data_IF_275051991155
#
_entry.id   IF_275051991155
#
_cell.length_a   1.000
_cell.length_b   1.000
_cell.length_c   1.000
_cell.angle_alpha   90.00
_cell.angle_beta   90.00
_cell.angle_gamma   90.00
#
_symmetry.space_group_name_H-M   'P 1'
#
loop_
_entity.id
_entity.type
_entity.pdbx_description
1 polymer ?
#
# COMPACT_ATOMS: atom_id res chain seq x y z
N UNK A 1 18.21 3.98 -58.31
CA UNK A 1 18.49 2.56 -57.38
C UNK A 1 18.53 3.26 -56.03
N UNK A 2 17.52 3.67 -55.53
CA UNK A 2 17.46 4.14 -54.17
C UNK A 2 17.34 2.65 -53.64
N UNK A 3 18.09 2.21 -52.45
CA UNK A 3 18.57 0.83 -52.00
C UNK A 3 17.31 0.72 -50.64
N UNK A 4 16.26 -0.20 -50.58
CA UNK A 4 15.92 -0.64 -49.93
C UNK A 4 16.65 -0.95 -47.94
N UNK A 5 17.13 -0.09 -47.74
CA UNK A 5 18.09 -0.24 -45.98
C UNK A 5 17.33 -0.44 -44.93
N UNK A 6 15.86 0.24 -45.29
CA UNK A 6 15.42 0.73 -44.04
C UNK A 6 14.58 -0.76 -43.42
N UNK A 7 13.78 -1.25 -44.52
CA UNK A 7 13.13 -2.78 -44.35
C UNK A 7 13.93 -3.30 -43.43
N UNK A 8 15.75 -3.59 -43.79
CA UNK A 8 16.59 -4.73 -43.74
C UNK A 8 17.08 -4.49 -42.62
N UNK A 9 17.05 -2.97 -41.91
CA UNK A 9 17.51 -3.17 -40.44
C UNK A 9 16.46 -3.00 -39.80
N UNK A 10 14.97 -3.43 -40.09
CA UNK A 10 14.04 -3.33 -38.86
C UNK A 10 13.66 -5.17 -38.91
N UNK A 11 14.04 -5.45 -40.04
CA UNK A 11 14.26 -7.27 -39.76
C UNK A 11 14.94 -7.81 -38.50
N UNK A 12 16.44 -6.98 -39.14
CA UNK A 12 17.31 -7.76 -38.05
C UNK A 12 17.11 -7.01 -36.96
N UNK A 13 16.36 -6.07 -36.43
CA UNK A 13 16.13 -5.88 -34.96
C UNK A 13 14.98 -6.34 -34.41
N UNK A 14 13.88 -7.17 -35.06
CA UNK A 14 13.09 -7.95 -34.91
C UNK A 14 13.84 -9.83 -34.71
N UNK A 15 14.61 -9.61 -35.78
CA UNK A 15 14.92 -11.15 -35.33
C UNK A 15 16.22 -11.34 -33.97
N UNK A 16 16.78 -10.12 -33.77
CA UNK A 16 17.85 -9.85 -32.70
C UNK A 16 16.95 -9.96 -31.17
N UNK A 17 15.32 -9.63 -31.59
CA UNK A 17 14.53 -9.51 -30.06
C UNK A 17 14.42 -11.26 -30.06
N UNK A 18 13.45 -11.62 -30.98
CA UNK A 18 13.36 -12.87 -31.02
C UNK A 18 14.45 -13.92 -30.55
N UNK A 19 15.55 -13.90 -31.20
CA UNK A 19 17.04 -14.15 -30.66
C UNK A 19 17.22 -14.44 -29.10
N UNK A 20 17.09 -13.07 -28.57
CA UNK A 20 17.38 -12.86 -26.99
C UNK A 20 15.85 -13.51 -26.51
N UNK A 21 14.08 -13.69 -26.80
CA UNK A 21 13.36 -14.34 -26.59
C UNK A 21 14.19 -15.86 -26.28
N UNK A 22 14.63 -16.37 -27.10
CA UNK A 22 14.77 -17.72 -27.23
C UNK A 22 15.67 -18.01 -26.54
N UNK A 23 17.12 -17.59 -26.39
CA UNK A 23 17.87 -17.55 -25.35
C UNK A 23 17.40 -17.53 -24.09
N UNK A 24 16.68 -16.82 -23.50
CA UNK A 24 16.06 -16.23 -22.29
C UNK A 24 15.19 -17.70 -22.09
N UNK A 25 14.58 -17.67 -22.91
CA UNK A 25 13.89 -19.71 -22.57
C UNK A 25 14.85 -20.53 -23.01
N UNK A 26 16.23 -20.40 -22.68
CA UNK A 26 17.24 -21.54 -22.16
C UNK A 26 17.57 -22.05 -23.54
N UNK A 27 17.53 -21.39 -24.62
CA UNK A 27 17.85 -21.95 -25.87
C UNK A 27 19.22 -22.42 -26.42
N UNK A 28 20.29 -22.94 -26.80
CA UNK A 28 21.65 -22.34 -27.18
C UNK A 28 21.73 -21.80 -28.67
N UNK A 29 22.53 -21.34 -29.21
CA UNK A 29 22.94 -20.66 -30.06
C UNK A 29 22.35 -21.51 -31.36
N UNK A 30 23.00 -22.68 -31.32
CA UNK A 30 22.66 -23.84 -32.23
C UNK A 30 21.37 -24.16 -32.67
N UNK A 31 20.65 -24.03 -31.43
CA UNK A 31 19.05 -24.29 -31.46
C UNK A 31 18.37 -23.28 -32.35
N UNK A 32 18.70 -22.12 -32.04
CA UNK A 32 18.19 -20.68 -32.20
C UNK A 32 18.31 -20.93 -33.99
N UNK A 33 19.70 -21.17 -34.50
CA UNK A 33 20.31 -21.22 -36.01
C UNK A 33 19.17 -22.70 -36.40
N UNK A 34 18.91 -23.52 -35.62
CA UNK A 34 18.22 -25.05 -36.30
C UNK A 34 16.89 -24.91 -36.77
N UNK A 35 15.99 -23.37 -36.53
CA UNK A 35 14.77 -23.03 -37.24
C UNK A 35 13.66 -22.48 -36.16
N UNK A 36 12.47 -22.57 -36.36
CA UNK A 36 11.88 -22.11 -35.18
C UNK A 36 11.20 -23.06 -34.07
N UNK A 37 10.74 -22.90 -33.33
CA UNK A 37 10.44 -23.57 -32.26
C UNK A 37 8.77 -24.27 -32.65
N UNK A 38 8.52 -25.71 -32.32
CA UNK A 38 7.71 -25.79 -32.32
C UNK A 38 6.58 -25.30 -31.40
N UNK A 39 5.22 -25.16 -31.78
CA UNK A 39 4.50 -24.38 -31.73
C UNK A 39 3.98 -25.00 -30.18
N UNK A 40 4.16 -23.72 -29.25
CA UNK A 40 3.67 -24.35 -27.70
C UNK A 40 2.63 -23.70 -27.17
N UNK A 41 1.96 -25.34 -27.18
CA UNK A 41 0.53 -25.62 -26.62
C UNK A 41 0.51 -24.94 -25.37
N UNK A 42 0.01 -24.24 -24.88
CA UNK A 42 -0.13 -23.88 -23.51
C UNK A 42 -1.14 -24.96 -22.20
N UNK A 43 -1.08 -25.54 -21.47
CA UNK A 43 -1.35 -25.92 -20.53
C UNK A 43 -2.78 -25.37 -19.76
N UNK A 44 -3.42 -25.84 -19.70
CA UNK A 44 -4.94 -25.82 -19.43
C UNK A 44 -4.65 -25.06 -18.73
N UNK A 45 -3.73 -24.56 -17.15
CA UNK A 45 -3.72 -23.44 -16.75
C UNK A 45 -3.07 -22.16 -16.95
N UNK A 46 -2.70 -22.42 -18.07
CA UNK A 46 -1.96 -21.28 -18.70
C UNK A 46 -2.60 -20.79 -19.59
N UNK A 47 -3.93 -21.53 -20.07
CA UNK A 47 -5.07 -21.14 -20.95
C UNK A 47 -6.04 -20.12 -20.17
N UNK A 48 -6.03 -20.62 -19.04
CA UNK A 48 -6.88 -19.91 -17.99
C UNK A 48 -6.35 -18.41 -17.63
N UNK A 49 -5.00 -18.67 -17.44
CA UNK A 49 -4.19 -17.17 -17.13
C UNK A 49 -4.65 -16.52 -18.68
N UNK A 50 -4.05 -16.80 -19.79
CA UNK A 50 -4.22 -15.92 -20.36
C UNK A 50 -5.68 -15.62 -20.99
N UNK A 51 -6.51 -16.05 -20.77
CA UNK A 51 -7.90 -15.68 -20.88
C UNK A 51 -8.46 -14.93 -19.98
N UNK A 52 -7.96 -14.83 -18.36
CA UNK A 52 -7.94 -13.88 -17.49
C UNK A 52 -7.45 -12.99 -17.82
N UNK A 53 -5.81 -12.91 -18.47
CA UNK A 53 -5.21 -11.28 -18.93
C UNK A 53 -5.90 -10.85 -20.24
N UNK A 54 -6.02 -11.64 -20.49
CA UNK A 54 -6.95 -11.46 -22.37
C UNK A 54 -8.06 -10.08 -21.80
N UNK A 55 -9.08 -10.62 -20.68
CA UNK A 55 -10.30 -9.91 -20.10
C UNK A 55 -10.43 -9.03 -19.30
N UNK A 56 -8.75 -8.80 -18.84
CA UNK A 56 -8.34 -7.60 -18.08
C UNK A 56 -8.52 -5.79 -19.71
N UNK A 57 -9.52 -5.33 -19.85
CA UNK A 57 -9.24 -4.41 -20.62
C UNK A 57 -8.00 -3.88 -20.50
N UNK A 58 -7.62 -3.69 -22.09
CA UNK A 58 -6.60 -2.38 -22.40
C UNK A 58 -6.34 -2.02 -21.49
N UNK A 59 -4.72 -1.77 -20.72
CA UNK A 59 -4.24 -1.67 -20.34
C UNK A 59 -4.31 -0.03 -19.81
N UNK A 60 -4.39 0.34 -18.46
CA UNK A 60 -4.72 2.04 -18.90
C UNK A 60 -3.87 2.73 -19.36
N UNK A 61 -4.80 4.10 -20.62
CA UNK A 61 -3.78 5.12 -20.19
C UNK A 61 -2.15 5.28 -20.19
N UNK A 62 -1.26 4.93 -20.45
CA UNK A 62 0.38 5.57 -19.65
C UNK A 62 0.57 6.74 -20.43
N UNK A 63 1.17 7.25 -18.85
CA UNK A 63 1.62 8.96 -19.22
C UNK A 63 3.08 8.17 -20.04
N UNK A 64 3.47 9.11 -20.76
CA UNK A 64 4.79 8.62 -21.94
C UNK A 64 5.77 10.56 -21.49
N UNK A 65 6.33 10.58 -21.28
CA UNK A 65 7.67 11.87 -22.07
C UNK A 65 7.90 11.78 -23.33
N UNK A 66 7.21 13.48 -23.45
CA UNK A 66 6.88 13.65 -25.33
C UNK A 66 8.44 13.82 -25.73
N UNK A 67 9.27 12.95 -26.96
CA UNK A 67 10.05 12.91 -27.61
C UNK A 67 10.73 14.72 -27.50
N UNK A 68 11.81 14.93 -26.95
CA UNK A 68 12.29 15.92 -27.57
C UNK A 68 12.26 17.55 -26.20
N UNK A 69 11.24 16.52 -25.51
CA UNK A 69 10.01 17.65 -24.11
C UNK A 69 10.52 16.93 -22.99
N UNK A 70 11.28 16.65 -22.31
CA UNK A 70 10.90 15.61 -21.50
C UNK A 70 10.32 16.12 -20.19
N UNK A 71 9.66 17.17 -19.53
CA UNK A 71 9.16 17.64 -18.77
C UNK A 71 7.89 17.72 -18.98
N UNK A 72 7.64 17.20 -20.51
CA UNK A 72 6.08 16.89 -20.43
C UNK A 72 5.74 15.92 -20.90
N UNK A 73 4.57 15.94 -20.14
CA UNK A 73 3.92 14.31 -19.96
C UNK A 73 2.92 14.43 -20.71
N UNK A 74 2.14 13.19 -21.27
CA UNK A 74 0.83 12.98 -22.13
C UNK A 74 0.67 11.31 -21.99
N UNK A 75 -0.45 11.28 -22.49
CA UNK A 75 -0.88 10.20 -22.47
C UNK A 75 -0.38 9.59 -23.41
N UNK A 76 -0.12 8.24 -23.63
CA UNK A 76 -0.10 7.09 -25.19
C UNK A 76 -1.39 6.86 -25.56
N UNK A 77 -1.95 7.87 -26.16
CA UNK A 77 -3.09 8.14 -26.93
C UNK A 77 -3.95 8.80 -27.59
N UNK A 78 -4.57 8.47 -28.90
CA UNK A 78 -4.35 9.43 -30.00
C UNK A 78 -4.81 10.31 -29.08
N UNK A 79 -5.97 10.20 -28.42
CA UNK A 79 -6.81 11.55 -28.17
C UNK A 79 -6.59 11.70 -26.23
N UNK A 80 -6.29 13.19 -26.00
CA UNK A 80 -5.70 13.45 -24.49
C UNK A 80 -7.01 13.27 -23.20
N UNK A 81 -8.19 14.05 -23.87
CA UNK A 81 -9.30 13.84 -23.45
C UNK A 81 -10.10 11.82 -23.00
N UNK A 82 -9.96 11.55 -24.21
CA UNK A 82 -10.45 10.09 -23.74
C UNK A 82 -9.52 9.44 -22.72
N UNK A 83 -8.35 9.58 -22.33
CA UNK A 83 -7.27 8.78 -21.98
C UNK A 83 -7.07 9.49 -20.43
N UNK A 84 -7.81 10.35 -20.16
CA UNK A 84 -7.65 11.52 -19.45
C UNK A 84 -8.98 10.87 -18.54
N UNK A 85 -10.28 10.92 -19.29
CA UNK A 85 -11.55 10.36 -18.90
C UNK A 85 -11.77 8.50 -18.29
N UNK A 86 -11.00 8.03 -19.07
CA UNK A 86 -10.53 6.58 -18.94
C UNK A 86 -9.56 6.77 -17.17
N UNK A 87 -9.02 6.96 -17.25
CA UNK A 87 -7.84 6.97 -16.02
C UNK A 87 -8.58 7.58 -14.71
N UNK A 88 -9.28 9.11 -15.25
CA UNK A 88 -9.83 9.17 -14.29
C UNK A 88 -10.92 8.23 -13.44
N UNK A 89 -11.79 7.77 -14.49
CA UNK A 89 -12.60 6.63 -13.99
C UNK A 89 -12.20 5.55 -12.96
N UNK A 90 -11.26 5.21 -13.87
CA UNK A 90 -10.43 3.76 -13.10
C UNK A 90 -9.89 4.30 -11.68
N UNK A 91 -9.76 5.27 -11.08
CA UNK A 91 -8.76 5.94 -9.94
C UNK A 91 -10.28 6.63 -9.17
N UNK A 92 -11.35 6.39 -9.46
CA UNK A 92 -12.89 6.93 -8.89
C UNK A 92 -12.56 8.33 -8.88
N UNK A 93 -12.32 9.61 -9.89
CA UNK A 93 -12.24 10.85 -9.41
C UNK A 93 -12.60 11.30 -10.10
N UNK A 94 -13.77 12.76 -10.22
CA UNK A 94 -14.84 12.89 -10.96
C UNK A 94 -13.66 14.50 -11.36
N UNK A 95 -13.78 15.10 -10.47
CA UNK A 95 -13.09 16.66 -10.56
C UNK A 95 -11.56 16.63 -11.14
N UNK A 96 -11.64 17.09 -12.41
CA UNK A 96 -10.19 17.21 -12.88
C UNK A 96 -8.96 18.24 -12.07
N UNK A 97 -9.33 18.53 -11.47
CA UNK A 97 -8.34 19.62 -10.86
C UNK A 97 -7.91 18.83 -10.14
N UNK A 98 -8.56 18.36 -8.92
CA UNK A 98 -8.23 16.85 -7.88
C UNK A 98 -7.60 16.28 -8.76
N UNK A 99 -7.55 15.24 -9.92
CA UNK A 99 -6.81 14.36 -10.47
C UNK A 99 -5.22 15.50 -10.75
N UNK A 100 -5.72 16.33 -11.10
CA UNK A 100 -4.01 17.20 -11.62
C UNK A 100 -3.16 17.50 -10.54
N UNK A 101 -3.87 17.58 -9.35
CA UNK A 101 -3.09 17.86 -7.85
C UNK A 101 -2.63 16.13 -7.44
N UNK A 102 -3.35 15.51 -7.58
CA UNK A 102 -2.50 14.47 -7.34
C UNK A 102 -1.81 13.66 -8.05
N UNK A 103 -1.73 13.61 -9.38
CA UNK A 103 -0.72 13.66 -10.32
C UNK A 103 0.94 14.21 -9.90
N UNK A 104 0.80 15.59 -9.76
CA UNK A 104 1.62 16.30 -9.23
C UNK A 104 2.11 15.59 -8.33
N UNK A 105 1.72 15.69 -6.90
CA UNK A 105 2.07 15.06 -5.47
C UNK A 105 2.63 14.15 -5.64
N UNK A 106 2.09 13.06 -6.90
CA UNK A 106 2.32 12.01 -6.37
C UNK A 106 4.17 11.65 -7.17
N UNK A 107 3.75 12.08 -8.14
CA UNK A 107 5.11 12.25 -9.43
C UNK A 107 6.29 12.92 -8.49
N UNK A 108 5.69 14.36 -7.93
CA UNK A 108 7.09 14.59 -7.30
C UNK A 108 7.83 13.96 -5.48
N UNK A 109 6.33 13.09 -5.16
CA UNK A 109 7.02 12.43 -4.05
C UNK A 109 7.99 11.44 -4.43
N UNK A 110 7.51 10.76 -6.05
CA UNK A 110 7.92 9.24 -6.10
C UNK A 110 9.20 9.83 -6.84
N UNK A 111 9.55 11.02 -7.54
CA UNK A 111 10.67 11.29 -8.09
C UNK A 111 12.06 11.16 -7.57
N UNK A 112 13.30 11.05 -7.89
CA UNK A 112 14.63 10.70 -7.21
C UNK A 112 15.74 12.24 -7.83
N UNK A 113 14.92 13.09 -8.37
CA UNK A 113 15.27 14.64 -8.92
C UNK A 113 14.26 15.51 -9.35
N UNK A 114 14.62 16.65 -10.34
CA UNK A 114 13.75 17.56 -10.56
C UNK A 114 12.80 16.91 -11.68
N UNK A 115 13.35 15.77 -12.79
CA UNK A 115 12.52 14.77 -13.09
C UNK A 115 11.37 14.33 -12.70
N UNK A 116 10.87 13.86 -13.62
CA UNK A 116 9.67 12.88 -13.20
C UNK A 116 10.27 11.53 -14.12
N UNK A 117 9.83 10.44 -13.14
CA UNK A 117 9.95 9.11 -13.14
C UNK A 117 8.76 8.63 -14.03
N UNK A 118 8.57 8.69 -15.00
CA UNK A 118 7.35 8.19 -15.64
C UNK A 118 6.76 6.66 -15.35
N UNK A 119 7.87 6.03 -15.41
CA UNK A 119 7.81 4.83 -14.95
C UNK A 119 7.27 4.75 -13.75
N UNK A 120 7.67 4.92 -12.19
CA UNK A 120 7.14 5.08 -11.12
C UNK A 120 5.12 5.49 -11.38
N UNK A 121 5.30 6.63 -11.37
CA UNK A 121 3.72 7.47 -11.73
C UNK A 121 2.85 6.51 -12.66
N UNK A 122 3.35 5.85 -13.87
CA UNK A 122 2.30 4.67 -14.42
C UNK A 122 2.03 3.37 -13.46
N UNK A 123 3.17 2.59 -12.45
CA UNK A 123 2.66 2.15 -11.73
C UNK A 123 2.12 2.26 -10.69
N UNK A 124 2.27 3.56 -10.05
CA UNK A 124 1.37 3.85 -8.81
C UNK A 124 0.45 4.16 -9.18
N UNK A 125 -0.07 4.98 -10.30
CA UNK A 125 -1.81 4.80 -11.26
C UNK A 125 -2.03 3.67 -11.59
N UNK A 126 -1.45 2.70 -11.85
CA UNK A 126 -1.54 0.68 -11.59
C UNK A 126 -2.20 0.35 -10.65
N UNK A 127 -1.15 0.73 -9.62
CA UNK A 127 -1.66 0.71 -7.91
C UNK A 127 -2.73 0.83 -8.09
N UNK A 128 -3.17 2.47 -8.07
CA UNK A 128 -4.38 3.02 -7.53
C UNK A 128 -5.63 2.68 -8.25
N UNK A 129 -5.39 2.75 -9.53
CA UNK A 129 -6.66 2.02 -10.54
C UNK A 129 -7.28 0.56 -9.72
N UNK A 130 -5.87 -0.53 -9.24
CA UNK A 130 -6.18 -1.70 -8.81
C UNK A 130 -7.12 -2.01 -7.47
N UNK A 131 -6.86 -1.13 -6.58
CA UNK A 131 -7.77 -0.57 -5.23
C UNK A 131 -9.15 -0.44 -5.33
N UNK A 132 -9.80 -0.04 -6.74
CA UNK A 132 -11.14 0.37 -7.25
C UNK A 132 -11.76 1.52 -6.29
N UNK A 133 -10.91 2.20 -6.55
CA UNK A 133 -11.48 3.57 -5.46
C UNK A 133 -12.97 4.58 -5.68
N UNK A 134 -13.44 3.97 -4.56
CA UNK A 134 -15.29 4.11 -4.84
C UNK A 134 -15.67 5.65 -5.40
N UNK A 135 -14.96 7.01 -4.53
CA UNK A 135 -14.64 7.84 -4.21
C UNK A 135 -13.59 8.92 -4.14
N UNK A 136 -13.61 9.89 -4.25
CA UNK A 136 -12.51 11.34 -3.57
C UNK A 136 -11.83 10.73 -2.09
N UNK A 137 -12.51 9.97 -1.28
CA UNK A 137 -11.33 10.17 -0.16
C UNK A 137 -10.64 8.87 0.03
N UNK A 138 -11.27 7.72 -0.91
CA UNK A 138 -11.01 6.48 -1.08
C UNK A 138 -9.95 6.59 -2.29
N UNK A 139 -9.96 7.80 -3.17
CA UNK A 139 -8.85 8.18 -4.15
C UNK A 139 -7.51 8.39 -3.31
N UNK A 140 -7.92 9.27 -2.52
CA UNK A 140 -6.33 10.28 -2.09
C UNK A 140 -5.84 8.94 -0.85
N UNK A 141 -6.46 8.14 -0.32
CA UNK A 141 -5.98 6.85 0.46
C UNK A 141 -5.31 5.89 -0.23
N UNK A 142 -6.07 5.60 -1.27
CA UNK A 142 -5.19 4.72 -2.50
C UNK A 142 -4.13 5.50 -2.86
N UNK A 143 -3.93 6.87 -3.45
CA UNK A 143 -2.14 7.69 -3.96
C UNK A 143 -1.66 7.33 -2.61
N UNK A 144 -1.85 7.73 -1.41
CA UNK A 144 -1.36 7.31 -0.16
C UNK A 144 -0.57 5.70 -0.03
N UNK A 145 -1.24 5.34 -0.29
CA UNK A 145 -1.11 4.03 0.07
C UNK A 145 0.03 2.95 -1.34
N UNK A 146 -0.20 3.41 -2.41
CA UNK A 146 0.45 3.52 -3.57
C UNK A 146 2.22 3.95 -2.87
N UNK A 147 1.77 5.32 -2.14
CA UNK A 147 3.44 6.03 -2.35
C UNK A 147 3.84 5.44 -1.04
N UNK A 148 3.59 5.13 -0.63
CA UNK A 148 3.95 4.37 1.09
C UNK A 148 4.65 2.58 0.41
N UNK A 149 3.83 1.99 0.19
CA UNK A 149 4.13 0.89 -0.62
C UNK A 149 5.72 1.01 -1.65
N UNK A 150 5.43 2.11 -2.63
CA UNK A 150 7.14 2.31 -3.48
C UNK A 150 7.82 2.76 -2.10
N UNK A 151 7.69 3.67 -1.22
CA UNK A 151 8.99 3.89 -0.55
C UNK A 151 9.04 3.42 0.59
N UNK A 152 8.13 1.97 0.96
CA UNK A 152 8.85 1.12 1.70
C UNK A 152 9.90 -0.16 0.52
N UNK A 153 9.00 -0.41 -0.16
CA UNK A 153 10.41 -1.43 -1.36
C UNK A 153 11.84 -0.54 -1.40
N UNK A 154 11.90 0.74 -1.48
CA UNK A 154 12.94 1.82 -1.81
C UNK A 154 13.77 1.85 -0.61
N UNK A 155 13.27 1.58 0.68
CA UNK A 155 13.62 1.63 1.69
C UNK A 155 14.26 0.53 2.15
N UNK A 156 13.85 -0.08 1.98
CA UNK A 156 13.86 -2.01 1.89
C UNK A 156 15.11 -2.46 1.04
N UNK A 157 15.53 -2.12 0.07
CA UNK A 157 16.62 -2.32 -1.14
C UNK A 157 17.26 -1.31 -0.24
N UNK A 158 17.72 -0.31 0.35
CA UNK A 158 18.54 0.41 0.85
C UNK A 158 18.93 -0.26 2.06
N UNK A 159 18.18 -1.28 2.73
CA UNK A 159 18.01 -2.13 4.09
C UNK A 159 19.42 -3.48 3.75
N UNK A 160 18.86 -3.88 2.06
CA UNK A 160 19.58 -4.80 1.78
C UNK A 160 21.13 -3.91 1.34
N UNK A 161 21.39 -2.89 0.95
CA UNK A 161 22.38 -2.45 0.44
C UNK A 161 22.88 -1.62 1.78
N UNK A 162 23.10 -1.67 2.82
CA UNK A 162 23.25 -1.09 3.90
C UNK A 162 24.58 -1.95 4.78
N UNK A 163 26.19 -0.86 4.33
CA UNK A 163 27.04 -1.22 4.93
C UNK A 163 27.81 -0.77 6.55
N UNK A 164 26.96 -0.19 7.19
CA UNK A 164 26.90 -0.19 8.50
C UNK A 164 25.74 -0.12 9.40
N UNK A 165 25.82 -0.65 10.64
CA UNK A 165 24.65 -0.63 11.44
C UNK A 165 23.66 -0.04 11.71
N UNK A 166 24.44 1.15 11.64
CA UNK A 166 23.68 2.66 11.98
C UNK A 166 22.58 3.11 10.58
N UNK A 167 23.10 2.36 9.83
CA UNK A 167 22.11 2.71 8.33
C UNK A 167 21.03 1.53 8.60
N UNK A 168 21.50 0.22 8.40
CA UNK A 168 20.41 -0.95 8.92
C UNK A 168 19.27 -0.33 9.73
N UNK A 169 19.94 0.16 11.15
CA UNK A 169 19.06 0.12 11.77
C UNK A 169 18.02 1.31 11.69
N UNK A 170 18.00 2.53 10.86
CA UNK A 170 17.44 3.55 10.14
C UNK A 170 16.56 3.48 9.34
N UNK A 171 16.99 2.25 8.43
CA UNK A 171 16.10 1.93 7.38
C UNK A 171 15.16 0.77 7.29
N UNK A 172 15.58 -0.04 8.35
CA UNK A 172 14.30 -0.86 9.09
C UNK A 172 13.67 -0.08 9.95
N UNK A 173 13.56 0.42 10.83
CA UNK A 173 12.77 1.85 11.76
C UNK A 173 11.61 2.23 10.60
N UNK A 174 12.42 2.40 8.79
CA UNK A 174 11.70 3.15 8.07
C UNK A 174 10.44 2.34 7.27
N UNK A 175 10.72 1.14 7.54
CA UNK A 175 10.75 0.11 6.95
C UNK A 175 9.29 -0.01 7.68
N UNK A 176 9.65 -0.82 8.78
CA UNK A 176 8.58 -0.97 10.23
C UNK A 176 7.71 0.06 10.01
N UNK A 177 7.73 1.37 10.01
CA UNK A 177 7.03 2.19 10.01
C UNK A 177 5.93 2.69 8.51
N UNK A 178 6.14 2.49 8.13
CA UNK A 178 5.82 2.23 6.32
C UNK A 178 4.90 1.10 6.81
N UNK A 179 5.29 -0.10 6.18
CA UNK A 179 4.58 -1.95 6.49
C UNK A 179 3.34 -1.50 7.94
N UNK A 180 3.27 -0.86 8.83
CA UNK A 180 2.74 -0.78 9.34
C UNK A 180 1.58 0.57 9.50
N UNK A 181 1.48 1.59 8.74
CA UNK A 181 1.06 2.32 7.60
C UNK A 181 0.28 1.98 6.82
N UNK A 182 0.46 1.05 6.07
CA UNK A 182 -0.04 0.13 4.98
C UNK A 182 -0.66 -0.66 5.31
N UNK A 183 -1.06 -1.19 6.80
CA UNK A 183 -1.90 -2.23 7.44
C UNK A 183 -2.75 -1.21 7.89
N UNK A 184 -2.68 0.14 8.51
CA UNK A 184 -3.61 0.89 9.06
C UNK A 184 -4.53 1.39 7.77
N UNK A 185 -3.75 1.73 7.19
CA UNK A 185 -4.82 2.53 5.81
C UNK A 185 -5.67 1.15 5.04
N UNK A 186 -5.21 -0.38 4.83
CA UNK A 186 -6.10 -1.20 4.69
C UNK A 186 -7.26 -1.61 5.48
N UNK A 187 -7.04 -1.26 6.80
CA UNK A 187 -8.28 -1.40 8.14
C UNK A 187 -9.14 -0.14 7.70
N UNK A 188 -8.58 1.33 7.52
CA UNK A 188 -9.17 2.36 7.00
C UNK A 188 -10.47 1.99 5.95
N UNK A 189 -9.22 1.30 5.10
CA UNK A 189 -10.29 1.72 3.66
C UNK A 189 -11.48 0.22 3.74
N UNK A 190 -11.10 -0.47 4.55
CA UNK A 190 -11.98 -1.55 4.65
C UNK A 190 -13.28 -1.25 5.27
N UNK A 191 -12.95 -0.33 6.45
CA UNK A 191 -13.87 0.27 7.66
C UNK A 191 -14.58 1.21 7.10
N UNK A 192 -14.25 1.97 5.80
CA UNK A 192 -14.46 2.95 5.22
C UNK A 192 -15.67 2.67 4.27
N UNK A 193 -15.61 1.12 3.21
CA UNK A 193 -16.23 0.92 2.53
C UNK A 193 -17.43 -0.01 3.14
N UNK A 194 -17.25 -0.76 4.57
CA UNK A 194 -17.89 -1.73 5.49
C UNK A 194 -19.04 -0.51 6.48
N UNK A 195 -18.61 0.58 6.17
CA UNK A 195 -19.62 1.80 6.90
C UNK A 195 -19.45 1.43 8.39
N UNK A 196 -18.70 0.78 9.04
CA UNK A 196 -18.19 0.73 10.72
C UNK A 196 -19.35 -0.16 11.44
N UNK A 197 -20.21 -0.72 10.99
CA UNK A 197 -21.42 -1.42 11.40
C UNK A 197 -21.11 -2.31 12.48
N UNK A 198 -20.70 -1.55 13.55
CA UNK A 198 -20.90 -2.60 14.40
C UNK A 198 -22.30 -3.17 15.36
N UNK A 199 -22.78 -3.61 15.04
CA UNK A 199 -24.26 -3.86 15.13
C UNK A 199 -24.61 -4.45 16.81
N UNK A 200 -24.63 -3.14 17.48
CA UNK A 200 -25.14 -3.85 18.56
C UNK A 200 -26.14 -3.46 18.99
N UNK A 201 -26.54 -5.55 19.25
CA UNK A 201 -28.20 -5.35 19.49
C UNK A 201 -28.28 -5.45 20.58
N UNK A 202 -28.97 -4.94 21.37
CA UNK A 202 -29.52 -4.43 22.74
C UNK A 202 -30.71 -5.52 23.20
N UNK A 203 -30.09 -6.49 23.72
CA UNK A 203 -31.40 -7.15 24.02
C UNK A 203 -31.82 -6.99 25.75
N UNK A 204 -32.60 -6.50 25.88
CA UNK A 204 -33.30 -6.26 27.58
C UNK A 204 -33.66 -7.96 27.95
N UNK A 205 -32.45 -7.97 28.54
CA UNK A 205 -32.59 -9.69 29.31
C UNK A 205 -33.43 -9.06 30.97
N UNK A 206 -34.75 -9.33 30.84
CA UNK A 206 -35.41 -9.36 32.41
C UNK A 206 -34.96 -10.44 33.24
N UNK A 207 -34.21 -9.86 34.11
CA UNK A 207 -33.71 -10.99 35.16
C UNK A 207 -34.39 -10.82 36.41
N UNK A 208 -35.18 -11.23 36.43
CA UNK A 208 -36.60 -11.97 37.99
C UNK A 208 -35.63 -12.21 38.89
N UNK A 209 -36.73 -11.62 40.19
CA UNK A 209 -36.00 -11.73 41.19
C UNK A 209 -35.88 -13.03 41.82
N UNK A 210 -34.45 -13.43 42.38
CA UNK A 210 -33.72 -14.69 42.43
C UNK A 210 -33.51 -15.35 41.48
N UNK A 211 -33.15 -14.38 39.90
CA UNK A 211 -32.76 -15.25 38.81
C UNK A 211 -30.97 -14.56 38.65
N UNK A 212 -30.11 -15.49 37.85
CA UNK A 212 -28.82 -14.87 37.59
C UNK A 212 -28.14 -15.01 36.32
N UNK A 213 -28.30 -14.47 35.50
CA UNK A 213 -27.51 -14.59 34.29
C UNK A 213 -26.74 -14.59 33.76
N UNK A 214 -25.87 -15.62 33.31
CA UNK A 214 -24.30 -15.74 33.61
C UNK A 214 -24.18 -15.42 31.64
N UNK A 215 -23.25 -14.40 31.68
CA UNK A 215 -23.19 -13.49 30.42
C UNK A 215 -21.79 -14.29 30.43
N UNK A 216 -21.54 -15.02 28.85
CA UNK A 216 -20.52 -15.97 28.55
C UNK A 216 -20.53 -16.94 27.58
N UNK A 217 -19.38 -17.45 27.17
CA UNK A 217 -19.32 -18.78 26.70
C UNK A 217 -19.39 -19.63 27.90
N UNK A 218 -20.46 -20.20 27.51
CA UNK A 218 -20.75 -21.66 29.21
C UNK A 218 -20.10 -22.96 28.47
N UNK A 219 -18.91 -23.38 28.86
CA UNK A 219 -19.07 -24.89 28.54
C UNK A 219 -19.26 -25.79 29.72
N UNK A 220 -20.25 -26.58 29.67
CA UNK A 220 -20.88 -27.56 30.45
C UNK A 220 -19.73 -28.84 30.63
N UNK A 221 -18.79 -28.58 31.83
CA UNK A 221 -18.07 -29.95 31.83
C UNK A 221 -18.76 -30.73 32.97
N UNK A 222 -18.93 -31.97 32.46
CA UNK A 222 -19.61 -33.12 33.20
C UNK A 222 -19.42 -33.49 34.39
N UNK A 223 -20.50 -33.98 34.94
CA UNK A 223 -20.64 -33.80 36.00
C UNK A 223 -20.60 -35.43 36.75
N UNK A 224 -19.34 -36.24 36.91
CA UNK A 224 -19.53 -37.66 37.64
C UNK A 224 -18.55 -37.93 38.92
N UNK A 225 -19.06 -37.96 40.03
CA UNK A 225 -19.41 -38.45 41.23
C UNK A 225 -17.88 -38.81 41.82
N UNK A 226 -18.35 -38.24 43.33
CA UNK A 226 -17.17 -38.34 44.25
C UNK A 226 -17.25 -39.61 44.97
N UNK A 227 -16.52 -40.03 45.24
CA UNK A 227 -15.81 -41.13 46.00
C UNK A 227 -14.61 -41.11 46.98
N UNK A 228 -14.58 -41.19 48.08
CA UNK A 228 -13.49 -40.38 48.79
C UNK A 228 -12.89 -41.82 49.50
N UNK A 229 -11.09 -41.76 49.37
CA UNK A 229 -10.50 -43.08 49.76
C UNK A 229 -9.48 -43.39 48.82
N UNK A 230 -8.70 -42.96 49.65
CA UNK A 230 -7.10 -43.37 49.91
C UNK A 230 -5.78 -42.55 48.98
N UNK A 231 -5.04 -42.04 49.06
CA UNK A 231 -3.59 -41.10 48.56
C UNK A 231 -2.64 -42.46 48.43
N UNK A 232 -1.79 -42.53 46.85
CA UNK A 232 -1.11 -42.83 46.75
C UNK A 232 -0.26 -42.56 45.57
N UNK A 233 1.04 -42.44 45.64
CA UNK A 233 2.02 -41.34 44.95
C UNK A 233 2.05 -42.19 42.88
N UNK A 234 2.31 -41.64 42.09
CA UNK A 234 2.42 -42.28 40.43
C UNK A 234 2.61 -41.56 39.35
N UNK A 235 3.86 -41.35 39.04
CA UNK A 235 4.31 -40.61 37.67
C UNK A 235 3.76 -39.96 36.23
N UNK A 236 3.59 -38.69 36.04
CA UNK A 236 3.77 -38.39 34.17
C UNK A 236 3.04 -39.23 33.72
N UNK A 237 2.18 -38.97 32.54
CA UNK A 237 1.76 -39.02 31.23
C UNK A 237 1.04 -37.75 30.72
N UNK A 238 2.14 -37.82 29.27
CA UNK A 238 2.11 -36.24 28.15
C UNK A 238 1.14 -36.51 27.37
N UNK A 239 0.17 -35.11 27.94
CA UNK A 239 -0.91 -35.20 26.53
C UNK A 239 -1.73 -33.54 26.86
N UNK A 240 -1.27 -32.91 25.70
CA UNK A 240 -1.10 -31.23 25.85
C UNK A 240 -2.59 -31.40 24.81
N UNK A 241 -3.34 -30.95 24.46
CA UNK A 241 -4.55 -30.65 23.82
C UNK A 241 -4.20 -29.00 23.14
N UNK A 242 -4.25 -29.03 22.30
CA UNK A 242 -4.13 -27.67 21.39
C UNK A 242 -5.09 -26.48 21.76
N UNK A 243 -4.47 -25.44 22.13
CA UNK A 243 -4.65 -23.78 21.85
C UNK A 243 -4.50 -23.16 24.02
N UNK A 244 -3.49 -23.06 23.87
CA UNK A 244 -2.80 -22.18 25.03
C UNK A 244 -3.17 -20.91 24.67
N UNK A 245 -4.45 -20.60 24.89
CA UNK A 245 -4.61 -18.90 25.05
C UNK A 245 -3.71 -18.01 25.28
N UNK A 246 -2.91 -17.54 24.48
CA UNK A 246 -1.95 -16.47 25.39
C UNK A 246 -2.73 -15.38 25.73
N UNK A 247 -2.31 -15.53 27.40
CA UNK A 247 -3.22 -14.21 28.27
C UNK A 247 -2.30 -13.16 27.70
N UNK A 248 -3.40 -12.37 27.05
CA UNK A 248 -2.81 -10.97 27.00
C UNK A 248 -2.92 -9.97 28.80
N UNK A 249 -1.25 -9.57 29.19
CA UNK A 249 -1.80 -8.31 29.95
C UNK A 249 -2.09 -7.12 29.95
N UNK A 250 -3.28 -6.60 30.17
CA UNK A 250 -3.70 -5.48 30.14
C UNK A 250 -3.37 -4.91 31.34
N UNK A 251 -2.07 -4.30 31.02
CA UNK A 251 -1.58 -2.94 32.34
C UNK A 251 -2.44 -2.26 32.63
N UNK A 252 -2.95 -2.09 33.38
CA UNK A 252 -4.45 -0.89 33.68
C UNK A 252 -3.39 0.48 34.01
N UNK A 253 -3.02 1.01 32.90
CA UNK A 253 -2.34 2.12 32.76
C UNK A 253 -3.28 3.55 33.22
N UNK A 254 -3.27 3.75 34.66
CA UNK A 254 -4.29 4.31 35.88
C UNK A 254 -3.75 6.17 35.36
N UNK A 255 -4.06 6.27 33.62
CA UNK A 255 -4.66 7.90 33.54
C UNK A 255 -5.41 8.77 34.30
N UNK A 256 -4.94 9.89 35.48
CA UNK A 256 -6.15 10.38 36.03
C UNK A 256 -6.06 11.16 35.31
N UNK A 257 -7.70 10.87 34.54
CA UNK A 257 -8.15 11.82 33.55
C UNK A 257 -8.65 13.21 34.79
N UNK A 258 -8.38 14.15 34.01
CA UNK A 258 -9.01 15.66 34.95
C UNK A 258 -10.45 15.96 35.04
N UNK A 259 -11.09 15.69 36.22
CA UNK A 259 -12.64 16.17 36.40
C UNK A 259 -12.23 17.48 35.75
N UNK A 260 -13.92 17.59 35.71
CA UNK A 260 -14.37 19.05 35.38
C UNK A 260 -14.63 19.90 37.39
N UNK A 261 -13.63 20.61 37.68
CA UNK A 261 -14.22 21.58 38.63
C UNK A 261 -13.31 22.64 38.25
N UNK A 262 -14.57 23.65 38.14
CA UNK A 262 -14.25 24.88 37.12
C UNK A 262 -13.86 25.69 38.54
N UNK A 263 -12.22 26.11 38.76
CA UNK A 263 -11.93 27.49 39.34
C UNK A 263 -11.01 28.06 37.96
N UNK A 264 -11.70 28.98 37.73
CA UNK A 264 -10.35 30.11 37.04
C UNK A 264 -9.05 29.99 37.86
N UNK A 265 -8.38 29.55 36.96
CA UNK A 265 -6.84 30.47 37.07
C UNK A 265 -6.71 31.52 36.09
N UNK A 266 -5.80 32.12 36.49
CA UNK A 266 -5.42 33.67 36.20
C UNK A 266 -4.26 32.95 34.69
N UNK A 267 -4.62 33.80 33.29
CA UNK A 267 -3.64 33.28 31.98
C UNK A 267 -2.38 33.69 32.77
N UNK A 268 -1.63 32.56 32.22
CA UNK A 268 -0.07 32.77 32.06
C UNK A 268 0.43 33.90 31.06
N UNK A 269 1.23 34.29 31.55
CA UNK A 269 2.19 35.42 30.97
C UNK A 269 2.61 35.30 28.99
N UNK A 270 2.09 35.38 28.75
CA UNK A 270 2.97 35.21 27.51
C UNK A 270 4.68 36.09 26.97
N UNK A 271 5.45 34.99 26.81
CA UNK A 271 6.54 35.96 26.85
C UNK A 271 7.14 36.96 25.40
N UNK A 272 6.76 38.00 25.88
CA UNK A 272 6.90 39.32 24.65
C UNK A 272 8.53 38.77 23.96
N UNK A 273 8.86 38.89 22.66
CA UNK A 273 10.09 38.56 21.89
C UNK A 273 10.21 39.96 21.37
N UNK A 274 12.12 40.49 21.93
CA UNK A 274 12.15 41.33 21.86
C UNK A 274 12.23 41.85 20.36
N UNK A 275 11.62 43.10 20.25
CA UNK A 275 11.61 43.58 19.01
C UNK A 275 12.96 44.19 18.57
N UNK A 276 13.72 44.02 17.15
CA UNK A 276 14.15 44.19 16.21
C UNK A 276 14.62 45.63 15.84
N UNK A 277 15.57 46.04 16.15
CA UNK A 277 15.60 47.24 16.00
C UNK A 277 16.45 47.84 14.63
N UNK A 278 15.47 48.83 13.68
CA UNK A 278 15.69 48.95 12.67
C UNK A 278 16.72 50.31 12.70
N UNK A 279 17.90 50.44 12.62
CA UNK A 279 19.34 51.51 12.49
C UNK A 279 19.31 51.41 10.90
N UNK A 280 18.56 52.62 10.15
CA UNK A 280 18.66 52.78 8.82
C UNK A 280 18.60 54.30 9.04
N UNK A 281 19.98 54.31 8.30
CA UNK A 281 20.70 55.84 8.51
C UNK A 281 20.00 57.00 7.85
N UNK A 282 20.75 57.81 7.59
CA UNK A 282 20.53 59.09 7.64
C UNK A 282 21.57 59.96 6.43
N UNK A 283 21.82 60.23 5.45
CA UNK A 283 22.67 60.92 4.73
C UNK A 283 21.83 61.83 3.86
N UNK A 284 22.25 62.89 3.82
CA UNK A 284 21.66 64.09 3.15
C UNK A 284 22.15 64.14 2.24
N UNK A 285 21.75 64.33 0.79
CA UNK A 285 21.87 65.79 -0.63
C UNK A 285 22.89 66.31 -0.38
N UNK A 286 23.56 66.19 -1.46
CA UNK A 286 24.22 67.31 -2.61
C UNK A 286 23.80 66.12 -4.03
#
# INVERSE_FOLDING_TARGET
>A
MTSDNGHSHDEKLKRAAVAIDRLAAGETPEQIKAGPRPEYDPTPSEKVAIAEFREFPSSLPQYIKVPNLPHMLRFEHPRQEVALAVVMKALGITDQRLYTSMIAQVTNALSRGQEAEVAELNAAIALVAGIEPRDHLEAMLAFQMATVHVLSLRHARFMVSSETIEQLDLQERVVNKLMRTFTTQMEALRKHRNGGNQKVVVEHVYVGEGGQAIIGNVTHGGRGRNKTGAQSHGQEDLSVPARAAVLGHVEADKVPMPGASGTRQDGVPLPRSPRRSAKGEKERRV
#
